data_IF_017472827200
#
_entry.id   IF_017472827200
#
_cell.length_a   1.000
_cell.length_b   1.000
_cell.length_c   1.000
_cell.angle_alpha   90.00
_cell.angle_beta   90.00
_cell.angle_gamma   90.00
#
_symmetry.space_group_name_H-M   'P 1'
#
loop_
_entity.id
_entity.type
_entity.pdbx_description
1 polymer ?
#
# COMPACT_ATOMS: atom_id res chain seq x y z
N UNK A 1 -6.80 -2.71 89.82
CA UNK A 1 -8.24 -2.56 89.84
C UNK A 1 -8.73 -2.73 88.76
N UNK A 2 -9.45 -4.36 88.89
CA UNK A 2 -10.78 -4.59 89.15
C UNK A 2 -11.50 -4.05 87.62
N UNK A 3 -12.13 -4.46 86.81
CA UNK A 3 -13.82 -5.54 86.36
C UNK A 3 -13.69 -5.13 85.32
N UNK A 4 -14.08 -6.68 84.10
CA UNK A 4 -15.19 -7.22 84.23
C UNK A 4 -16.25 -6.72 83.19
N UNK A 5 -16.83 -7.30 81.92
CA UNK A 5 -18.06 -7.81 81.58
C UNK A 5 -18.63 -6.92 80.20
N UNK A 6 -18.57 -7.33 79.42
CA UNK A 6 -19.82 -8.43 78.50
C UNK A 6 -19.41 -8.48 77.18
N UNK A 7 -19.60 -9.72 77.02
CA UNK A 7 -19.54 -11.15 75.92
C UNK A 7 -20.02 -10.30 74.18
N UNK A 8 -19.22 -10.72 73.40
CA UNK A 8 -20.04 -10.78 72.27
C UNK A 8 -19.59 -12.05 70.72
N UNK A 9 -19.89 -12.92 70.36
CA UNK A 9 -18.55 -14.01 69.71
C UNK A 9 -18.38 -13.65 68.20
N UNK A 10 -17.80 -14.16 67.85
CA UNK A 10 -16.69 -14.97 66.78
C UNK A 10 -17.76 -14.50 65.81
N UNK A 11 -17.71 -14.65 64.66
CA UNK A 11 -18.74 -15.00 63.15
C UNK A 11 -17.36 -15.77 62.01
N UNK A 12 -17.45 -16.95 61.96
CA UNK A 12 -16.88 -17.89 61.56
C UNK A 12 -17.54 -18.17 59.93
N UNK A 13 -17.28 -18.00 58.79
CA UNK A 13 -18.07 -17.84 57.76
C UNK A 13 -18.08 -19.29 57.19
N UNK A 14 -19.56 -19.77 57.34
CA UNK A 14 -20.15 -20.91 57.17
C UNK A 14 -20.80 -20.61 55.93
N UNK A 15 -20.27 -21.87 54.69
CA UNK A 15 -20.08 -21.94 53.23
C UNK A 15 -22.13 -22.08 53.69
N UNK A 16 -22.70 -21.62 52.77
CA UNK A 16 -24.06 -22.18 52.46
C UNK A 16 -23.77 -22.81 50.90
N UNK A 17 -23.64 -23.96 50.63
CA UNK A 17 -24.35 -24.77 49.36
C UNK A 17 -25.83 -24.71 49.48
N UNK A 18 -26.56 -24.28 48.81
CA UNK A 18 -28.17 -24.32 48.37
C UNK A 18 -28.09 -25.68 47.89
N UNK A 19 -29.05 -26.56 47.88
CA UNK A 19 -29.12 -27.94 47.22
C UNK A 19 -29.95 -27.40 46.12
N UNK A 20 -30.52 -27.92 44.99
CA UNK A 20 -31.75 -27.92 44.22
C UNK A 20 -32.59 -28.74 44.50
N UNK A 21 -34.04 -28.24 44.36
CA UNK A 21 -35.32 -29.31 44.78
C UNK A 21 -35.13 -30.60 43.52
N UNK A 22 -35.02 -31.45 43.83
CA UNK A 22 -35.54 -32.98 43.28
C UNK A 22 -36.61 -33.33 43.20
N UNK A 23 -37.87 -33.51 42.18
CA UNK A 23 -38.83 -34.07 41.99
C UNK A 23 -38.75 -35.49 42.00
N UNK A 24 -39.10 -36.42 42.22
CA UNK A 24 -39.57 -38.06 42.36
C UNK A 24 -39.99 -38.22 40.90
N UNK A 25 -39.78 -38.81 40.30
CA UNK A 25 -41.17 -39.48 39.31
C UNK A 25 -40.95 -40.97 39.11
N UNK A 26 -42.15 -42.11 39.64
CA UNK A 26 -42.35 -42.80 39.60
C UNK A 26 -41.03 -44.26 39.05
N UNK A 27 -40.50 -45.02 39.46
CA UNK A 27 -39.70 -46.44 39.11
C UNK A 27 -40.68 -47.83 38.87
N UNK A 28 -41.01 -48.07 38.00
CA UNK A 28 -41.02 -49.61 37.35
C UNK A 28 -39.79 -50.31 37.72
N UNK A 29 -40.09 -51.10 37.96
CA UNK A 29 -39.24 -52.30 38.73
C UNK A 29 -39.23 -53.87 38.21
N UNK A 30 -38.02 -53.90 37.38
CA UNK A 30 -38.06 -55.43 36.84
C UNK A 30 -36.51 -55.31 36.34
N UNK A 31 -36.10 -56.14 37.26
CA UNK A 31 -34.30 -56.57 37.36
C UNK A 31 -33.26 -55.57 37.53
N UNK A 32 -33.45 -54.82 38.51
CA UNK A 32 -32.39 -54.93 39.64
C UNK A 32 -30.90 -54.56 39.51
N UNK A 33 -31.04 -53.48 38.73
CA UNK A 33 -29.76 -52.93 38.32
C UNK A 33 -30.01 -51.05 38.03
N UNK A 34 -29.95 -50.35 38.99
CA UNK A 34 -30.27 -48.88 39.02
C UNK A 34 -28.96 -48.33 38.51
N UNK A 35 -28.81 -47.82 37.35
CA UNK A 35 -28.60 -47.26 36.31
C UNK A 35 -28.24 -45.36 36.44
N UNK A 36 -28.11 -44.89 36.88
CA UNK A 36 -28.27 -43.69 37.54
C UNK A 36 -27.76 -42.70 36.13
N UNK A 37 -28.59 -42.56 35.30
CA UNK A 37 -28.10 -41.62 33.94
C UNK A 37 -28.81 -40.12 34.68
N UNK A 38 -27.62 -39.41 34.78
CA UNK A 38 -28.25 -37.83 35.27
C UNK A 38 -28.05 -37.17 33.55
N UNK A 39 -29.26 -37.06 33.39
CA UNK A 39 -29.81 -36.25 32.18
C UNK A 39 -29.24 -34.91 32.69
N UNK A 40 -28.01 -34.28 31.30
CA UNK A 40 -27.77 -33.37 31.41
C UNK A 40 -28.65 -32.18 31.23
N UNK A 41 -28.54 -31.19 32.07
CA UNK A 41 -29.71 -30.17 32.26
C UNK A 41 -29.78 -29.58 30.71
N UNK A 42 -30.84 -29.29 30.30
CA UNK A 42 -31.23 -29.23 29.12
C UNK A 42 -30.70 -27.47 28.10
N UNK A 43 -30.43 -26.73 29.64
CA UNK A 43 -29.98 -25.40 29.27
C UNK A 43 -28.65 -24.99 29.31
N UNK A 44 -27.53 -25.99 29.87
CA UNK A 44 -26.63 -26.13 29.68
C UNK A 44 -25.84 -26.77 28.24
N UNK A 45 -26.83 -27.99 27.84
CA UNK A 45 -26.12 -28.23 26.25
C UNK A 45 -26.79 -27.47 25.21
N UNK A 46 -27.65 -26.40 25.46
CA UNK A 46 -28.02 -25.31 24.85
C UNK A 46 -26.54 -24.24 24.72
N UNK A 47 -26.23 -23.82 25.62
CA UNK A 47 -25.07 -22.45 25.85
C UNK A 47 -24.04 -22.82 25.49
N UNK A 48 -23.86 -24.77 25.71
CA UNK A 48 -22.53 -24.57 25.14
C UNK A 48 -22.31 -25.10 23.22
N UNK A 49 -23.88 -25.41 22.87
CA UNK A 49 -23.85 -25.32 21.63
C UNK A 49 -23.94 -23.77 21.11
N UNK A 50 -24.38 -23.14 21.45
CA UNK A 50 -24.34 -21.63 21.52
C UNK A 50 -22.85 -21.02 21.35
N UNK A 51 -21.82 -20.95 21.92
CA UNK A 51 -20.63 -20.49 22.37
C UNK A 51 -19.64 -21.67 20.96
N UNK A 52 -19.87 -22.61 21.31
CA UNK A 52 -19.07 -23.59 19.76
C UNK A 52 -19.62 -22.91 18.69
N UNK A 53 -20.87 -22.50 17.88
CA UNK A 53 -21.68 -21.81 17.13
C UNK A 53 -20.68 -20.65 16.88
N UNK A 54 -20.47 -19.70 17.78
CA UNK A 54 -20.03 -18.43 17.88
C UNK A 54 -18.43 -18.57 17.73
N UNK A 55 -17.65 -19.77 18.09
CA UNK A 55 -16.53 -19.68 18.07
C UNK A 55 -16.30 -20.27 16.54
N UNK A 56 -16.72 -20.85 15.73
CA UNK A 56 -16.95 -20.79 14.11
C UNK A 56 -17.11 -19.55 13.40
N UNK A 57 -17.43 -18.82 14.04
CA UNK A 57 -16.67 -17.25 12.64
C UNK A 57 -15.68 -17.36 12.23
N UNK A 58 -15.22 -18.12 11.07
CA UNK A 58 -14.35 -17.92 10.68
C UNK A 58 -14.11 -16.33 10.01
N UNK A 59 -13.33 -16.00 10.16
CA UNK A 59 -12.29 -14.65 10.14
C UNK A 59 -11.89 -14.73 8.88
N UNK A 60 -12.64 -14.27 7.79
CA UNK A 60 -11.57 -13.80 6.78
C UNK A 60 -10.97 -12.75 6.96
N UNK A 61 -9.97 -12.91 7.67
CA UNK A 61 -8.83 -11.58 7.79
C UNK A 61 -7.86 -11.57 6.36
N UNK A 62 -7.96 -10.95 5.10
CA UNK A 62 -7.38 -10.80 4.11
C UNK A 62 -7.67 -9.48 3.98
N UNK A 63 -6.54 -8.74 2.98
CA UNK A 63 -6.86 -7.36 1.87
C UNK A 63 -6.48 -7.79 0.40
N UNK A 64 -6.97 -6.70 -0.39
CA UNK A 64 -6.67 -6.88 -1.85
C UNK A 64 -6.59 -5.17 -2.44
N UNK A 65 -6.04 -5.01 -3.47
CA UNK A 65 -6.76 -3.29 -3.76
C UNK A 65 -7.74 -3.42 -3.88
N UNK A 66 -8.16 -2.04 -3.17
CA UNK A 66 -9.28 -1.09 -4.11
C UNK A 66 -9.08 -0.15 -5.22
N UNK A 67 -8.15 0.45 -4.65
CA UNK A 67 -7.57 2.08 -5.35
C UNK A 67 -6.55 1.17 -6.41
N UNK A 68 -6.03 1.23 -7.80
CA UNK A 68 -6.58 1.34 -8.48
C UNK A 68 -7.42 -0.19 -8.63
N UNK A 69 -8.89 -0.35 -8.87
CA UNK A 69 -9.86 -1.52 -8.72
C UNK A 69 -8.66 -2.66 -9.52
N UNK A 70 -9.04 -3.76 -9.48
CA UNK A 70 -7.77 -4.81 -9.81
C UNK A 70 -8.97 -5.47 -10.78
N UNK A 71 -8.79 -6.46 -11.89
CA UNK A 71 -9.34 -6.84 -12.75
C UNK A 71 -10.54 -7.32 -12.62
N UNK A 72 -10.26 -8.19 -11.46
CA UNK A 72 -11.85 -9.13 -11.09
C UNK A 72 -12.69 -8.46 -9.75
N UNK A 73 -12.65 -7.52 -9.60
CA UNK A 73 -12.95 -6.44 -8.42
C UNK A 73 -14.22 -6.40 -9.23
N UNK A 74 -15.18 -6.03 -7.57
CA UNK A 74 -16.56 -5.56 -7.67
C UNK A 74 -16.79 -4.09 -8.05
N UNK A 75 -15.45 -3.26 -7.61
CA UNK A 75 -15.50 -1.90 -7.55
C UNK A 75 -14.49 -1.65 -8.86
N UNK A 76 -14.44 -2.66 -9.76
CA UNK A 76 -14.08 -2.53 -10.82
C UNK A 76 -15.11 -2.00 -12.42
N UNK A 77 -15.23 -0.84 -13.16
CA UNK A 77 -15.97 -0.27 -13.60
C UNK A 77 -16.08 -0.55 -15.09
N UNK A 78 -15.31 -1.63 -15.61
CA UNK A 78 -15.40 -2.55 -17.03
C UNK A 78 -15.51 -3.63 -16.61
N UNK A 79 -15.84 -4.51 -15.74
CA UNK A 79 -16.52 -5.87 -15.17
C UNK A 79 -17.52 -6.27 -15.64
N UNK A 80 -18.09 -6.82 -16.35
CA UNK A 80 -19.33 -7.07 -16.98
C UNK A 80 -19.47 -8.78 -16.37
N UNK A 81 -19.02 -9.30 -15.68
CA UNK A 81 -19.35 -10.88 -14.95
C UNK A 81 -18.85 -10.50 -13.57
N UNK A 82 -19.27 -11.67 -12.91
CA UNK A 82 -19.57 -12.21 -11.07
C UNK A 82 -18.26 -11.42 -10.57
N UNK A 83 -18.14 -10.65 -9.88
CA UNK A 83 -16.61 -10.31 -9.34
C UNK A 83 -15.92 -12.32 -8.40
N UNK A 84 -14.64 -11.79 -8.42
CA UNK A 84 -14.21 -12.53 -7.67
C UNK A 84 -14.07 -12.72 -6.24
N UNK A 85 -14.59 -13.23 -5.29
CA UNK A 85 -15.02 -13.23 -4.10
C UNK A 85 -13.89 -13.43 -3.44
N UNK A 86 -13.01 -13.71 -4.00
CA UNK A 86 -11.64 -14.69 -2.99
C UNK A 86 -10.74 -13.55 -3.49
N UNK A 87 -10.80 -12.57 -4.21
CA UNK A 87 -9.49 -11.47 -4.57
C UNK A 87 -8.44 -11.34 -3.09
N UNK A 88 -9.01 -11.17 -2.24
CA UNK A 88 -8.45 -10.62 -1.41
C UNK A 88 -7.76 -12.09 -0.41
N UNK A 89 -7.97 -13.39 -0.76
CA UNK A 89 -7.09 -14.60 -0.31
C UNK A 89 -6.11 -15.01 -1.10
N UNK A 90 -5.06 -15.63 -0.04
CA UNK A 90 -3.95 -15.73 -0.48
C UNK A 90 -3.70 -16.63 -1.67
N UNK A 91 -2.43 -17.14 -1.93
CA UNK A 91 -2.47 -18.26 -2.84
C UNK A 91 -2.36 -19.13 -2.79
N UNK A 92 -3.17 -20.20 -2.88
CA UNK A 92 -2.93 -21.12 -2.77
C UNK A 92 -3.35 -21.96 -1.34
N UNK A 93 -4.59 -20.85 -0.80
CA UNK A 93 -5.12 -21.50 0.27
C UNK A 93 -6.78 -21.72 0.17
N UNK A 94 -6.72 -22.10 1.51
CA UNK A 94 -8.21 -22.62 1.14
C UNK A 94 -8.70 -23.53 0.18
N UNK A 95 -7.83 -24.68 0.10
CA UNK A 95 -7.98 -25.74 -0.78
C UNK A 95 -8.11 -25.52 -2.08
N UNK A 96 -7.78 -24.14 -2.15
CA UNK A 96 -7.92 -23.56 -3.62
C UNK A 96 -6.50 -23.23 -4.25
N UNK A 97 -5.85 -24.30 -5.63
CA UNK A 97 -4.58 -23.59 -6.03
C UNK A 97 -4.72 -22.01 -7.41
N UNK A 98 -3.87 -21.07 -7.07
CA UNK A 98 -4.40 -19.91 -7.55
C UNK A 98 -3.28 -19.76 -8.87
N UNK A 99 -3.76 -19.42 -9.55
CA UNK A 99 -3.02 -18.85 -11.26
C UNK A 99 -1.73 -18.21 -10.56
N UNK A 100 -0.21 -17.88 -11.17
CA UNK A 100 0.33 -16.48 -10.81
C UNK A 100 0.79 -16.46 -12.19
N UNK A 101 0.97 -15.03 -12.42
CA UNK A 101 0.59 -13.96 -11.80
C UNK A 101 -0.59 -13.73 -11.97
N UNK A 102 -1.04 -12.63 -10.60
CA UNK A 102 -2.40 -12.02 -11.23
C UNK A 102 -3.81 -12.94 -11.12
N UNK A 103 -3.67 -13.56 -10.15
CA UNK A 103 -5.00 -14.63 -10.23
C UNK A 103 -5.27 -15.34 -11.91
N UNK A 104 -4.53 -15.04 -12.37
CA UNK A 104 -4.69 -15.46 -14.23
C UNK A 104 -5.69 -14.99 -14.60
N UNK A 105 -5.75 -13.15 -14.42
CA UNK A 105 -6.96 -12.51 -14.65
C UNK A 105 -5.58 -11.55 -15.85
N UNK A 106 -4.39 -11.78 -16.40
CA UNK A 106 -3.90 -11.28 -17.62
C UNK A 106 -4.45 -11.80 -18.44
N UNK A 107 -4.98 -12.80 -18.89
CA UNK A 107 -6.52 -13.04 -20.15
C UNK A 107 -7.00 -11.93 -20.32
N UNK A 108 -7.86 -10.81 -19.70
CA UNK A 108 -8.52 -9.95 -19.57
C UNK A 108 -7.75 -8.53 -20.52
N UNK A 109 -6.20 -8.75 -20.13
CA UNK A 109 -5.79 -7.71 -20.96
C UNK A 109 -6.34 -7.74 -22.95
N UNK A 110 -6.73 -6.63 -23.03
CA UNK A 110 -6.77 -6.47 -24.81
C UNK A 110 -8.13 -6.53 -24.96
N UNK A 111 -9.00 -6.79 -24.11
CA UNK A 111 -10.59 -7.09 -23.61
C UNK A 111 -11.51 -5.91 -23.20
N UNK A 112 -12.48 -5.57 -23.64
CA UNK A 112 -13.27 -4.71 -22.82
C UNK A 112 -13.05 -4.49 -21.73
N UNK A 113 -12.96 -5.95 -20.88
CA UNK A 113 -12.80 -6.06 -19.21
C UNK A 113 -11.87 -5.75 -18.98
N UNK A 114 -10.66 -5.70 -19.62
CA UNK A 114 -9.18 -5.68 -19.02
C UNK A 114 -8.57 -4.06 -19.60
N UNK A 115 -9.56 -3.28 -19.98
CA UNK A 115 -9.44 -1.95 -20.05
C UNK A 115 -8.93 -0.93 -18.81
N UNK A 116 -7.85 0.09 -18.76
CA UNK A 116 -7.17 0.32 -17.78
C UNK A 116 -8.44 1.26 -16.72
N UNK A 117 -7.96 1.13 -15.74
CA UNK A 117 -9.17 1.98 -14.69
C UNK A 117 -8.56 3.08 -14.30
N UNK A 118 -7.39 3.40 -14.46
CA UNK A 118 -6.46 4.73 -13.56
C UNK A 118 -5.99 5.27 -14.91
N UNK A 119 -5.63 5.96 -14.80
CA UNK A 119 -4.34 7.10 -15.65
C UNK A 119 -3.21 7.89 -15.03
N UNK A 120 -1.82 7.65 -14.99
CA UNK A 120 -0.66 8.47 -14.22
C UNK A 120 -0.08 9.20 -15.14
N UNK A 121 0.52 10.17 -14.64
CA UNK A 121 2.17 10.58 -15.55
C UNK A 121 3.18 9.85 -15.12
N UNK A 122 3.39 9.85 -15.69
CA UNK A 122 5.11 9.23 -15.85
C UNK A 122 6.13 10.57 -14.38
N UNK A 123 6.52 10.03 -13.78
CA UNK A 123 7.44 10.80 -12.67
C UNK A 123 6.47 11.14 -11.39
N UNK A 124 4.91 10.74 -11.52
CA UNK A 124 4.29 11.96 -10.71
C UNK A 124 4.14 10.79 -9.71
N UNK A 125 3.55 11.44 -8.42
CA UNK A 125 3.25 10.52 -7.13
C UNK A 125 1.73 10.27 -7.21
N UNK A 126 2.08 8.81 -7.08
CA UNK A 126 0.42 8.43 -7.01
C UNK A 126 0.38 7.52 -5.75
N UNK A 127 -0.64 7.59 -5.41
CA UNK A 127 -1.75 6.15 -4.64
C UNK A 127 -2.19 4.93 -4.75
N UNK A 128 -2.02 3.92 -3.82
CA UNK A 128 -2.89 2.87 -3.64
C UNK A 128 -3.59 3.09 -2.51
N UNK A 129 -4.43 2.07 -2.70
CA UNK A 129 -5.48 1.79 -1.57
C UNK A 129 -5.75 0.81 -1.25
N UNK A 130 -5.91 0.12 -0.12
CA UNK A 130 -6.65 -1.59 0.26
C UNK A 130 -7.25 -1.73 0.64
N UNK A 131 -8.56 -2.95 0.53
CA UNK A 131 -9.94 -2.71 1.69
C UNK A 131 -9.61 -4.63 1.59
N UNK A 132 -10.43 -5.03 2.86
CA UNK A 132 -10.50 -6.53 2.74
C UNK A 132 -11.15 -6.66 4.03
N UNK A 133 -11.22 -8.20 4.87
CA UNK A 133 -11.75 -8.20 5.47
C UNK A 133 -10.43 -8.59 7.09
N UNK A 134 -9.26 -8.32 6.83
CA UNK A 134 -8.30 -7.95 7.58
C UNK A 134 -7.09 -7.80 7.45
N UNK A 135 -5.86 -6.88 8.35
CA UNK A 135 -5.04 -6.40 7.68
C UNK A 135 -3.88 -7.54 8.60
N UNK A 136 -4.33 -8.72 8.98
CA UNK A 136 -3.12 -9.35 9.69
C UNK A 136 -2.24 -9.04 10.31
N UNK A 137 -2.03 -7.22 11.16
CA UNK A 137 -1.40 -6.27 11.92
C UNK A 137 -0.18 -6.45 10.99
N UNK A 138 -0.72 -6.35 9.40
CA UNK A 138 0.48 -5.41 8.77
C UNK A 138 1.64 -6.98 8.27
N UNK A 139 2.44 -6.69 7.95
CA UNK A 139 3.43 -7.39 6.94
C UNK A 139 3.81 -6.61 5.98
N UNK A 140 4.83 -6.97 4.63
CA UNK A 140 5.47 -6.27 4.19
C UNK A 140 4.89 -6.10 2.50
N UNK A 141 4.55 -5.25 1.90
CA UNK A 141 4.23 -4.89 0.37
C UNK A 141 5.55 -4.47 -0.58
N UNK A 142 5.21 -5.04 -1.91
CA UNK A 142 5.63 -4.26 -2.87
C UNK A 142 4.67 -3.84 -3.59
N UNK A 143 5.02 -2.70 -4.63
CA UNK A 143 4.26 -2.16 -5.63
C UNK A 143 5.04 -2.23 -7.09
N UNK A 144 5.01 -2.23 -8.25
CA UNK A 144 5.12 -2.67 -9.29
C UNK A 144 4.40 -2.23 -10.43
N UNK A 145 5.10 -2.73 -11.62
CA UNK A 145 4.49 -2.64 -13.07
C UNK A 145 4.84 -3.41 -13.91
N UNK A 146 4.60 -4.06 -15.20
CA UNK A 146 4.59 -4.56 -15.89
C UNK A 146 4.05 -4.20 -17.27
N UNK A 147 5.57 -3.79 -18.31
CA UNK A 147 5.42 -3.45 -19.45
C UNK A 147 4.91 -4.11 -20.63
N UNK A 148 5.41 -5.58 -20.36
CA UNK A 148 5.26 -6.86 -20.92
C UNK A 148 3.63 -7.70 -21.17
N UNK A 149 3.37 -7.11 -20.43
CA UNK A 149 1.60 -8.06 -20.13
C UNK A 149 1.45 -9.21 -19.35
N UNK A 150 2.50 -8.89 -18.19
CA UNK A 150 2.95 -9.75 -16.33
C UNK A 150 3.97 -10.52 -16.95
N UNK A 151 5.13 -10.59 -18.02
CA UNK A 151 6.11 -11.34 -18.31
C UNK A 151 7.17 -11.24 -17.51
N UNK A 152 7.14 -9.94 -17.05
CA UNK A 152 8.54 -9.33 -16.50
C UNK A 152 8.21 -8.16 -15.64
N UNK A 153 8.84 -8.10 -14.33
CA UNK A 153 8.05 -7.31 -13.13
C UNK A 153 9.16 -5.98 -12.71
N UNK A 154 8.64 -4.90 -12.29
CA UNK A 154 10.12 -4.03 -11.80
C UNK A 154 9.09 -3.33 -10.85
N UNK A 155 9.98 -3.78 -9.63
CA UNK A 155 9.60 -2.92 -8.36
C UNK A 155 9.59 -1.62 -8.59
N UNK A 156 8.50 -0.66 -8.03
CA UNK A 156 9.02 0.73 -8.00
C UNK A 156 8.58 1.48 -6.36
N UNK A 157 8.36 0.56 -5.81
CA UNK A 157 8.38 1.05 -4.08
C UNK A 157 8.36 -0.43 -3.25
N UNK A 158 8.75 -0.48 -2.18
CA UNK A 158 8.83 -1.77 -0.55
C UNK A 158 8.27 -1.30 0.18
N UNK A 159 7.03 -1.52 0.89
CA UNK A 159 7.12 -1.24 1.92
C UNK A 159 7.43 -2.37 3.21
N UNK A 160 8.60 -2.27 3.89
CA UNK A 160 8.93 -2.93 4.95
C UNK A 160 7.86 -2.53 6.22
N UNK A 161 7.15 -3.28 6.68
CA UNK A 161 6.39 -3.36 7.48
C UNK A 161 5.03 -2.31 7.69
N UNK A 162 4.23 -2.50 8.57
CA UNK A 162 2.90 -2.10 8.28
C UNK A 162 2.15 -1.47 7.00
N UNK A 163 2.20 -2.71 6.19
CA UNK A 163 1.63 -2.71 4.85
C UNK A 163 0.81 -3.99 4.82
N UNK A 164 -0.89 -4.36 5.09
CA UNK A 164 -1.48 -3.24 5.05
C UNK A 164 -1.51 -2.19 6.65
N UNK A 165 -1.75 -1.40 6.57
CA UNK A 165 -1.49 -0.25 7.51
C UNK A 165 -2.21 -0.87 8.88
N UNK A 166 -1.54 -1.51 10.06
CA UNK A 166 -1.76 -2.29 11.19
C UNK A 166 -2.86 -1.89 11.90
N UNK A 167 -3.22 -0.47 12.02
CA UNK A 167 -4.40 0.34 12.95
C UNK A 167 -5.26 0.91 12.06
N UNK A 168 -5.33 0.63 10.58
CA UNK A 168 -6.11 0.75 9.79
C UNK A 168 -7.03 0.08 9.71
N UNK A 169 -8.53 0.29 9.41
CA UNK A 169 -9.94 -0.55 9.08
C UNK A 169 -9.96 -1.47 7.75
N UNK A 170 -10.66 -2.54 8.26
CA UNK A 170 -10.25 -3.72 6.69
C UNK A 170 -11.51 -2.79 5.65
N UNK A 171 -12.79 -2.08 6.11
CA UNK A 171 -13.29 -2.20 5.28
C UNK A 171 -13.09 -0.19 4.79
N UNK A 172 -12.07 0.31 5.26
CA UNK A 172 -11.87 2.00 5.30
C UNK A 172 -10.23 2.10 4.36
N UNK A 173 -10.65 1.85 2.95
CA UNK A 173 -9.96 2.50 2.06
C UNK A 173 -9.25 3.49 2.48
N UNK A 174 -9.73 4.38 2.67
CA UNK A 174 -9.55 6.09 3.39
C UNK A 174 -8.11 5.57 4.39
N UNK A 175 -8.44 4.98 5.40
CA UNK A 175 -7.16 4.31 6.48
C UNK A 175 -5.96 3.62 5.81
N UNK A 176 -6.01 2.88 5.06
CA UNK A 176 -5.01 1.93 4.43
C UNK A 176 -4.72 2.66 2.40
N UNK A 177 -4.02 3.63 3.12
CA UNK A 177 -3.47 4.23 1.39
C UNK A 177 -1.96 4.90 1.45
N UNK A 178 -0.97 4.33 0.86
CA UNK A 178 0.04 3.98 0.34
C UNK A 178 0.20 5.39 -0.65
N UNK A 179 1.17 6.20 -0.62
CA UNK A 179 1.83 6.64 -1.74
C UNK A 179 3.31 6.18 -2.37
N UNK A 180 3.28 6.13 -3.39
CA UNK A 180 4.89 5.88 -4.12
C UNK A 180 4.67 6.74 -5.99
N UNK A 181 5.74 7.06 -5.84
CA UNK A 181 6.30 7.23 -7.45
C UNK A 181 6.37 6.97 -8.43
N UNK A 182 5.55 7.09 -9.81
CA UNK A 182 5.73 6.08 -10.76
C UNK A 182 6.95 6.83 -11.55
N UNK A 183 7.53 6.09 -12.19
CA UNK A 183 8.98 5.97 -12.76
C UNK A 183 8.72 7.21 -13.62
N UNK A 184 9.85 8.39 -13.62
CA UNK A 184 9.73 8.83 -14.70
C UNK A 184 10.22 8.77 -16.41
N UNK A 185 10.64 7.59 -16.34
CA UNK A 185 11.44 6.84 -17.93
C UNK A 185 10.47 5.76 -17.72
N UNK A 186 9.09 5.71 -17.23
CA UNK A 186 8.25 4.53 -17.62
C UNK A 186 7.83 4.96 -19.29
N UNK A 187 7.74 3.95 -20.20
CA UNK A 187 7.16 4.13 -21.34
C UNK A 187 5.53 4.35 -21.20
N UNK A 188 5.22 5.68 -22.14
CA UNK A 188 3.80 6.27 -22.17
C UNK A 188 2.75 4.48 -22.26
N UNK A 189 1.73 4.57 -22.51
CA UNK A 189 0.50 3.40 -22.73
C UNK A 189 0.07 2.69 -21.39
N UNK A 190 -0.44 1.67 -22.14
CA UNK A 190 -1.45 0.24 -20.92
C UNK A 190 -0.43 -0.09 -20.56
N UNK A 191 -0.13 -0.79 -19.34
CA UNK A 191 0.38 -1.23 -18.45
C UNK A 191 -0.01 -1.58 -17.28
N UNK A 192 0.42 -2.97 -16.17
CA UNK A 192 -0.17 -3.97 -15.88
C UNK A 192 0.21 -3.37 -14.23
N UNK A 193 -0.04 -2.60 -13.02
CA UNK A 193 0.19 -2.25 -11.88
C UNK A 193 -0.20 -3.54 -10.90
N UNK A 194 0.58 -4.19 -10.26
CA UNK A 194 0.49 -4.70 -9.05
C UNK A 194 0.58 -4.48 -7.86
N UNK A 195 0.14 -5.01 -6.95
CA UNK A 195 0.22 -4.93 -5.73
C UNK A 195 0.86 -5.86 -5.16
N UNK A 196 2.01 -6.77 -4.36
CA UNK A 196 2.22 -7.94 -3.82
C UNK A 196 2.28 -7.76 -2.00
N UNK A 197 1.69 -8.86 -1.06
CA UNK A 197 1.78 -8.63 -0.10
C UNK A 197 1.83 -9.85 0.48
N UNK A 198 2.92 -9.81 1.87
CA UNK A 198 3.21 -11.16 2.12
C UNK A 198 3.17 -10.41 3.91
N UNK A 199 1.85 -11.03 4.53
CA UNK A 199 1.60 -11.14 6.12
C UNK A 199 2.99 -11.82 7.10
N UNK A 200 2.81 -11.60 8.00
CA UNK A 200 3.14 -12.50 9.00
C UNK A 200 3.00 -14.10 9.11
N UNK A 201 2.16 -14.27 8.16
CA UNK A 201 1.54 -15.82 8.73
C UNK A 201 1.93 -16.46 7.76
N UNK A 202 3.25 -15.98 6.91
CA UNK A 202 3.24 -16.89 5.13
C UNK A 202 2.81 -17.17 4.73
N UNK A 203 1.74 -15.94 3.74
CA UNK A 203 0.77 -15.74 2.86
C UNK A 203 1.23 -14.58 2.06
N UNK A 204 1.18 -15.24 0.80
CA UNK A 204 1.42 -14.33 -0.17
C UNK A 204 0.03 -14.01 -0.75
N UNK A 205 -0.23 -12.58 -1.29
CA UNK A 205 -1.16 -12.13 -1.65
C UNK A 205 -0.76 -10.87 -3.22
N UNK A 206 -1.25 -11.22 -4.56
CA UNK A 206 -0.99 -10.36 -5.48
C UNK A 206 -2.29 -10.19 -6.04
N UNK A 207 -2.80 -8.94 -6.59
CA UNK A 207 -3.43 -8.44 -7.35
C UNK A 207 -3.30 -7.82 -7.87
N UNK A 208 -4.00 -7.56 -9.12
CA UNK A 208 -3.30 -6.46 -10.30
C UNK A 208 -4.32 -5.55 -11.04
N UNK A 209 -4.10 -4.13 -11.47
CA UNK A 209 -5.01 -3.68 -12.13
C UNK A 209 -4.51 -2.94 -13.44
N UNK A 210 -5.26 -2.99 -14.87
CA UNK A 210 -4.88 -2.24 -15.74
C UNK A 210 -4.80 -0.95 -15.96
N UNK A 211 -3.64 -0.04 -15.94
CA UNK A 211 -3.72 1.63 -15.70
C UNK A 211 -2.93 2.09 -17.05
N UNK A 212 -3.07 3.13 -17.41
CA UNK A 212 -2.14 4.15 -18.73
C UNK A 212 -1.53 4.79 -17.76
N UNK A 213 0.16 4.57 -18.28
CA UNK A 213 1.11 5.88 -18.08
C UNK A 213 0.89 6.73 -19.26
N UNK A 214 0.55 7.86 -18.86
CA UNK A 214 0.77 9.24 -19.80
C UNK A 214 2.08 9.83 -19.64
N UNK A 215 2.84 10.58 -20.86
CA UNK A 215 3.73 11.39 -20.97
C UNK A 215 3.86 12.14 -19.28
N UNK A 216 5.15 12.25 -19.46
CA UNK A 216 5.52 13.08 -18.01
C UNK A 216 5.00 14.77 -17.78
N UNK A 217 4.71 15.22 -16.81
CA UNK A 217 4.14 16.70 -16.05
C UNK A 217 5.30 17.39 -16.32
N UNK A 218 6.57 16.92 -16.22
CA UNK A 218 7.67 17.74 -16.31
C UNK A 218 7.72 18.34 -17.57
N UNK A 219 8.10 19.59 -17.83
CA UNK A 219 8.30 19.84 -19.33
C UNK A 219 9.70 19.39 -19.41
N UNK A 220 9.49 19.41 -20.76
CA UNK A 220 10.77 18.65 -21.48
C UNK A 220 12.60 19.44 -21.08
N UNK A 221 13.00 19.16 -20.45
CA UNK A 221 13.94 20.05 -19.71
C UNK A 221 14.84 20.64 -20.68
N UNK A 222 15.07 22.10 -20.86
CA UNK A 222 15.21 22.81 -22.03
C UNK A 222 16.97 22.70 -21.89
N UNK A 223 17.70 21.53 -22.52
CA UNK A 223 18.94 21.67 -22.44
C UNK A 223 19.78 20.58 -22.59
N UNK A 224 19.36 19.27 -23.82
CA UNK A 224 20.63 18.67 -24.33
C UNK A 224 20.37 18.82 -25.79
N UNK A 225 20.51 19.92 -26.33
CA UNK A 225 20.54 19.84 -28.08
C UNK A 225 21.63 18.63 -28.09
N UNK A 226 21.04 17.71 -28.90
CA UNK A 226 21.95 16.66 -30.22
C UNK A 226 22.33 17.81 -31.02
N UNK A 227 24.22 18.13 -30.31
CA UNK A 227 24.51 18.75 -31.48
C UNK A 227 24.39 17.66 -32.95
N UNK A 228 24.63 18.58 -34.10
CA UNK A 228 23.86 17.88 -35.32
C UNK A 228 24.59 16.93 -36.10
N UNK A 229 24.08 16.24 -36.19
CA UNK A 229 24.23 15.25 -37.75
C UNK A 229 23.71 15.73 -38.65
N UNK A 230 23.98 17.04 -39.61
CA UNK A 230 23.43 17.56 -41.19
C UNK A 230 23.75 16.50 -41.86
N UNK A 231 22.58 15.50 -42.28
CA UNK A 231 22.88 14.57 -43.02
C UNK A 231 21.31 15.20 -43.88
N UNK A 232 21.76 16.07 -45.33
CA UNK A 232 21.72 16.53 -46.46
C UNK A 232 21.01 15.13 -47.21
N UNK A 233 19.50 15.88 -47.69
CA UNK A 233 19.20 15.02 -48.85
C UNK A 233 17.30 15.52 -49.07
N UNK A 234 17.42 17.18 -50.01
CA UNK A 234 16.21 17.29 -50.90
C UNK A 234 14.97 16.37 -51.50
N UNK A 235 13.92 16.33 -51.56
CA UNK A 235 13.11 16.04 -52.59
C UNK A 235 11.77 16.86 -52.03
N UNK A 236 12.04 18.05 -53.07
CA UNK A 236 10.77 19.07 -53.48
C UNK A 236 9.78 19.01 -53.24
N UNK A 237 8.78 19.45 -52.77
CA UNK A 237 7.50 20.33 -53.00
C UNK A 237 7.00 20.77 -54.13
N UNK A 238 5.79 20.22 -54.55
CA UNK A 238 4.78 21.01 -55.97
C UNK A 238 3.12 20.95 -54.90
N UNK A 239 3.26 21.96 -55.17
CA UNK A 239 1.58 22.46 -55.13
C UNK A 239 1.20 23.27 -55.90
N UNK A 240 -0.12 22.84 -56.71
CA UNK A 240 -1.13 23.46 -57.52
C UNK A 240 -2.44 23.06 -56.78
N UNK A 241 -3.41 23.77 -57.56
CA UNK A 241 -5.00 24.53 -56.39
C UNK A 241 -6.28 24.08 -57.22
N UNK A 242 -6.75 24.47 -56.87
CA UNK A 242 -8.12 24.43 -57.38
C UNK A 242 -9.77 23.20 -57.31
N UNK A 243 -10.53 23.71 -56.27
CA UNK A 243 -11.93 23.57 -56.98
C UNK A 243 -13.29 23.97 -55.99
N UNK A 244 -13.87 24.50 -56.27
CA UNK A 244 -15.01 25.22 -55.56
C UNK A 244 -15.98 23.90 -55.37
N UNK A 245 -16.59 23.64 -54.14
CA UNK A 245 -18.49 23.77 -54.19
C UNK A 245 -19.02 24.27 -52.59
N UNK A 246 -20.09 25.01 -52.85
CA UNK A 246 -20.64 26.12 -52.12
C UNK A 246 -21.79 24.94 -50.97
N UNK A 247 -22.51 24.61 -50.43
CA UNK A 247 -23.25 25.67 -49.93
C UNK A 247 -24.02 25.49 -48.84
N UNK A 248 -24.71 26.10 -48.02
CA UNK A 248 -25.26 26.39 -46.89
C UNK A 248 -25.59 25.68 -45.36
N UNK A 249 -25.30 26.34 -44.55
CA UNK A 249 -25.84 27.39 -42.99
C UNK A 249 -27.55 26.74 -43.04
N UNK A 250 -27.40 26.81 -41.45
CA UNK A 250 -27.54 27.80 -40.20
C UNK A 250 -27.78 27.35 -38.98
N UNK A 251 -28.69 27.98 -37.99
CA UNK A 251 -27.62 29.12 -36.85
C UNK A 251 -27.21 28.36 -35.63
N UNK A 252 -25.80 28.70 -34.64
CA UNK A 252 -26.40 28.72 -33.45
C UNK A 252 -25.34 30.23 -32.79
N UNK A 253 -25.59 30.98 -32.07
CA UNK A 253 -25.75 32.48 -31.11
C UNK A 253 -24.10 32.48 -30.79
N UNK A 254 -24.30 33.70 -30.80
CA UNK A 254 -22.15 34.39 -30.55
C UNK A 254 -23.49 35.17 -29.13
N UNK A 255 -21.91 35.11 -28.53
CA UNK A 255 -21.91 35.77 -26.80
C UNK A 255 -20.86 36.16 -26.55
N UNK A 256 -20.43 37.00 -26.57
CA UNK A 256 -19.04 37.70 -26.68
C UNK A 256 -18.48 38.17 -24.87
N UNK A 257 -17.22 38.34 -24.93
CA UNK A 257 -16.41 38.31 -23.72
C UNK A 257 -16.17 39.23 -22.79
N UNK A 258 -15.86 38.52 -21.09
CA UNK A 258 -15.70 39.90 -20.71
C UNK A 258 -14.30 39.03 -19.39
N UNK A 259 -13.33 40.20 -19.40
CA UNK A 259 -12.39 40.24 -18.32
C UNK A 259 -11.93 42.12 -17.96
N UNK A 260 -11.29 42.11 -17.16
CA UNK A 260 -10.69 41.63 -15.86
C UNK A 260 -10.97 42.66 -14.41
N UNK A 261 -10.13 42.83 -13.56
CA UNK A 261 -9.66 43.61 -12.70
C UNK A 261 -10.70 43.21 -11.46
N UNK A 262 -9.98 43.55 -9.94
CA UNK A 262 -9.28 44.72 -9.78
C UNK A 262 -8.34 43.81 -8.50
N UNK A 263 -6.56 44.32 -8.36
CA UNK A 263 -6.10 44.24 -7.10
C UNK A 263 -6.19 45.52 -6.56
N UNK A 264 -5.97 45.57 -5.27
CA UNK A 264 -5.85 46.77 -3.97
C UNK A 264 -5.19 46.08 -3.18
N UNK A 265 -3.38 46.01 -2.51
CA UNK A 265 -2.83 47.16 -2.37
C UNK A 265 -3.19 47.63 -0.74
N UNK A 266 -2.11 47.01 -0.08
CA UNK A 266 -2.10 48.53 0.99
C UNK A 266 -2.12 48.68 2.03
N UNK A 267 -1.84 48.41 3.08
CA UNK A 267 -1.42 49.07 4.63
C UNK A 267 -0.38 48.71 5.21
N UNK A 268 0.40 49.73 5.62
CA UNK A 268 1.40 49.81 6.84
C UNK A 268 1.68 50.69 7.92
N UNK A 269 2.03 50.37 9.19
CA UNK A 269 2.70 51.16 10.00
C UNK A 269 1.62 51.25 11.52
N UNK A 270 2.10 50.69 12.36
CA UNK A 270 3.45 50.78 13.32
C UNK A 270 2.98 50.74 14.84
N UNK A 271 3.58 51.14 16.31
CA UNK A 271 4.75 51.00 16.28
C UNK A 271 5.44 49.86 17.73
N UNK A 272 6.31 49.21 18.46
CA UNK A 272 6.74 49.71 19.16
C UNK A 272 8.16 48.86 19.73
N UNK A 273 9.26 49.82 19.69
CA UNK A 273 10.28 49.80 20.87
C UNK A 273 10.88 48.30 20.63
N UNK A 274 12.54 48.70 20.28
CA UNK A 274 13.90 47.65 20.50
C UNK A 274 14.48 47.56 22.20
N UNK A 275 15.01 46.60 22.49
CA UNK A 275 16.51 47.15 22.96
C UNK A 275 17.37 46.27 22.94
N UNK A 276 18.68 46.98 22.50
CA UNK A 276 20.31 46.22 22.35
C UNK A 276 20.76 45.94 23.32
N UNK A 277 21.59 44.71 23.25
CA UNK A 277 23.29 44.41 23.76
C UNK A 277 23.75 43.80 23.07
N UNK A 278 25.07 43.80 21.94
CA UNK A 278 25.98 44.59 22.37
C UNK A 278 27.29 43.96 23.39
N UNK A 279 27.85 43.23 22.49
CA UNK A 279 29.56 42.69 22.53
C UNK A 279 29.69 42.58 21.40
N UNK A 280 30.84 43.58 21.96
CA UNK A 280 32.08 43.12 20.94
C UNK A 280 32.91 42.25 21.58
N UNK A 281 34.01 41.75 20.90
CA UNK A 281 35.40 41.30 21.42
C UNK A 281 36.47 41.02 20.03
N UNK A 282 37.71 41.61 20.50
CA UNK A 282 38.69 42.11 19.63
C UNK A 282 39.31 41.06 18.61
N UNK A 283 39.53 41.13 17.54
CA UNK A 283 41.08 39.91 17.27
C UNK A 283 42.21 40.50 18.09
N UNK A 284 43.54 39.67 17.94
CA UNK A 284 44.80 39.92 17.53
C UNK A 284 45.45 39.52 16.39
N UNK A 285 46.11 40.14 15.20
CA UNK A 285 47.15 40.13 14.67
C UNK A 285 48.05 39.45 14.79
N UNK A 286 48.52 38.43 14.60
CA UNK A 286 50.16 38.35 14.49
C UNK A 286 50.69 37.31 12.85
N UNK A 287 51.45 37.11 12.35
CA UNK A 287 52.43 38.07 11.74
C UNK A 287 52.78 37.01 10.22
N UNK A 288 53.48 37.64 9.38
CA UNK A 288 53.20 36.52 8.34
C UNK A 288 54.43 35.77 8.43
N UNK A 289 54.51 34.81 7.70
CA UNK A 289 55.36 34.07 7.55
C UNK A 289 55.34 33.65 6.06
N UNK A 290 56.23 33.64 5.12
CA UNK A 290 56.18 33.12 3.43
C UNK A 290 56.38 32.00 3.47
N UNK A 291 55.48 31.09 2.54
CA UNK A 291 56.10 29.87 1.65
C UNK A 291 55.27 30.09 0.66
N UNK A 292 56.19 30.14 -0.41
CA UNK A 292 55.65 30.74 -2.06
C UNK A 292 55.09 29.46 -2.51
N UNK A 293 54.08 29.05 -2.81
CA UNK A 293 52.89 27.38 -3.33
C UNK A 293 52.25 28.57 -4.97
N UNK A 294 52.56 28.02 -6.09
CA UNK A 294 51.93 28.30 -7.18
C UNK A 294 50.68 28.19 -7.14
N UNK A 295 49.62 29.28 -7.25
CA UNK A 295 48.25 29.29 -7.60
C UNK A 295 48.15 28.55 -8.75
N UNK A 296 47.45 27.01 -8.89
CA UNK A 296 46.31 26.71 -9.62
C UNK A 296 45.16 27.76 -10.02
N UNK A 297 44.61 28.13 -10.50
CA UNK A 297 43.61 28.50 -11.41
C UNK A 297 42.55 27.24 -10.73
N UNK A 298 41.51 27.66 -9.43
CA UNK A 298 40.44 27.18 -9.27
C UNK A 298 39.36 28.32 -10.17
N UNK A 299 38.70 27.42 -10.92
CA UNK A 299 37.65 28.12 -11.89
C UNK A 299 36.76 27.03 -10.94
N UNK A 300 35.85 28.23 -10.45
CA UNK A 300 34.39 28.89 -9.93
C UNK A 300 33.63 27.08 -10.68
N UNK A 301 33.43 26.16 -9.98
CA UNK A 301 32.60 25.16 -10.49
C UNK A 301 31.75 25.14 -9.72
N UNK A 302 30.62 26.01 -10.52
CA UNK A 302 29.11 25.57 -9.82
C UNK A 302 28.73 23.97 -9.00
N UNK A 303 28.58 24.13 -7.96
CA UNK A 303 28.36 22.94 -7.79
C UNK A 303 27.07 23.13 -7.64
N UNK A 304 26.55 22.25 -8.92
CA UNK A 304 25.13 21.41 -9.93
C UNK A 304 25.57 20.42 -8.57
N UNK A 305 24.44 20.62 -8.15
CA UNK A 305 23.94 19.31 -7.65
C UNK A 305 24.11 17.83 -8.33
N UNK A 306 24.48 16.63 -7.48
CA UNK A 306 25.06 15.64 -8.25
C UNK A 306 23.56 14.82 -8.25
N UNK A 307 22.80 15.09 -9.55
CA UNK A 307 21.57 14.39 -9.92
C UNK A 307 21.91 12.82 -9.48
N UNK A 308 21.12 12.60 -9.08
CA UNK A 308 21.17 11.01 -8.34
C UNK A 308 20.43 10.22 -9.86
N UNK A 309 21.38 10.13 -10.48
CA UNK A 309 21.23 8.84 -11.30
C UNK A 309 19.88 7.41 -11.25
N UNK A 310 18.66 7.96 -11.27
CA UNK A 310 18.03 6.68 -10.70
C UNK A 310 18.34 5.47 -11.89
N UNK A 311 18.24 4.20 -11.64
CA UNK A 311 18.57 3.02 -12.60
C UNK A 311 17.25 3.44 -13.42
N UNK A 312 17.41 2.85 -14.85
CA UNK A 312 16.70 2.98 -15.54
C UNK A 312 15.58 2.28 -15.28
N UNK A 313 14.25 1.74 -15.26
CA UNK A 313 12.75 1.15 -14.71
C UNK A 313 13.45 -0.14 -15.29
N UNK A 314 13.65 0.09 -16.31
CA UNK A 314 14.00 -2.04 -16.31
C UNK A 314 15.35 -2.55 -15.77
N UNK A 315 16.00 -1.65 -15.35
CA UNK A 315 16.84 -1.94 -14.63
C UNK A 315 16.53 -2.44 -13.02
N UNK A 316 15.42 -2.06 -12.24
CA UNK A 316 14.54 -2.41 -11.14
C UNK A 316 14.60 -4.25 -10.67
N UNK A 317 14.40 -4.29 -9.60
CA UNK A 317 14.41 -5.78 -9.32
C UNK A 317 12.96 -6.38 -9.31
N UNK A 318 12.51 -7.51 -9.99
CA UNK A 318 11.19 -8.33 -9.93
C UNK A 318 10.70 -7.91 -8.72
N UNK A 319 9.77 -8.46 -8.19
CA UNK A 319 8.99 -9.44 -6.83
C UNK A 319 9.53 -9.99 -6.44
N UNK A 320 9.94 -10.03 -4.98
CA UNK A 320 10.15 -10.78 -4.24
C UNK A 320 8.71 -12.25 -4.19
N UNK A 321 9.12 -13.18 -4.51
CA UNK A 321 8.17 -14.46 -4.29
C UNK A 321 8.30 -15.60 -3.56
N UNK A 322 7.62 -15.00 -2.38
CA UNK A 322 7.53 -16.50 -1.50
C UNK A 322 6.41 -17.27 -1.07
N UNK A 323 6.56 -18.24 -0.43
CA UNK A 323 5.24 -19.28 0.09
C UNK A 323 4.12 -19.76 -0.82
N UNK A 324 4.48 -19.79 -1.70
CA UNK A 324 3.63 -20.25 -2.80
C UNK A 324 4.12 -21.58 -3.62
N UNK A 325 4.79 -22.44 -2.70
CA UNK A 325 5.64 -23.31 -3.22
C UNK A 325 6.81 -23.56 -4.01
N UNK A 326 7.38 -22.31 -3.89
CA UNK A 326 8.77 -22.40 -4.60
C UNK A 326 9.98 -22.69 -3.86
N UNK A 327 9.88 -22.58 -2.68
CA UNK A 327 10.84 -23.43 -1.72
C UNK A 327 11.04 -22.09 -0.50
N UNK A 328 10.78 -20.83 -1.00
CA UNK A 328 11.22 -19.41 -0.44
C UNK A 328 10.09 -19.59 0.29
N UNK A 329 10.21 -19.38 1.96
CA UNK A 329 9.67 -18.93 3.71
C UNK A 329 10.15 -17.39 3.89
N UNK A 330 8.77 -17.10 4.12
CA UNK A 330 9.42 -15.33 4.23
C UNK A 330 9.44 -15.73 6.50
N UNK A 331 9.77 -14.96 7.26
CA UNK A 331 9.79 -14.91 8.26
C UNK A 331 8.14 -15.39 8.92
N UNK A 332 8.28 -16.43 9.90
CA UNK A 332 6.41 -16.24 10.65
C UNK A 332 6.31 -15.93 12.02
N UNK A 333 5.18 -15.30 11.86
CA UNK A 333 5.00 -14.61 13.20
C UNK A 333 5.33 -13.36 13.88
N UNK A 334 6.71 -13.73 13.83
CA UNK A 334 7.76 -13.27 14.95
C UNK A 334 8.38 -11.70 14.05
N UNK A 335 8.34 -11.59 12.82
CA UNK A 335 8.88 -10.77 12.18
C UNK A 335 8.63 -10.02 10.99
N UNK A 336 8.16 -9.05 10.06
CA UNK A 336 7.64 -8.60 8.94
C UNK A 336 9.25 -8.86 7.97
N UNK A 337 8.33 -9.11 6.63
CA UNK A 337 9.79 -9.07 5.36
C UNK A 337 10.41 -8.48 5.03
N UNK A 338 11.92 -8.00 5.47
CA UNK A 338 12.45 -7.66 4.99
C UNK A 338 13.45 -7.93 3.04
N UNK A 339 12.94 -7.04 2.34
CA UNK A 339 13.12 -7.45 1.13
C UNK A 339 14.65 -7.75 0.74
N UNK A 340 14.93 -8.95 0.24
CA UNK A 340 16.61 -8.87 -0.15
C UNK A 340 17.06 -7.76 -1.49
N UNK A 341 15.86 -7.23 -2.20
CA UNK A 341 15.89 -6.40 -3.31
C UNK A 341 14.73 -5.20 -3.54
N UNK A 342 15.04 -4.48 -2.18
CA UNK A 342 13.45 -3.76 -2.16
C UNK A 342 13.85 -2.55 -3.38
N UNK A 343 14.44 -2.25 -4.16
CA UNK A 343 14.08 -1.51 -4.92
C UNK A 343 15.03 0.23 -4.55
N UNK A 344 15.04 0.87 -5.09
CA UNK A 344 15.69 2.77 -4.63
C UNK A 344 14.68 3.06 -3.57
N UNK A 345 13.64 3.29 -3.84
CA UNK A 345 12.19 3.50 -3.15
C UNK A 345 11.49 2.23 -1.38
N UNK A 346 12.46 2.65 -0.74
CA UNK A 346 11.84 1.98 0.80
C UNK A 346 11.28 2.81 1.33
N UNK A 347 9.99 2.08 2.07
CA UNK A 347 8.96 2.84 2.77
C UNK A 347 9.13 1.88 4.38
N UNK A 348 9.71 2.64 4.94
CA UNK A 348 9.60 2.18 6.63
C UNK A 348 8.51 1.63 7.11
N UNK A 349 7.72 0.86 8.14
CA UNK A 349 7.02 0.51 8.51
C UNK A 349 7.07 1.17 9.84
N UNK A 350 5.82 0.85 10.74
CA UNK A 350 5.93 1.44 12.15
C UNK A 350 6.40 1.33 13.30
N UNK A 351 7.42 0.03 12.62
CA UNK A 351 8.36 -0.56 13.69
C UNK A 351 7.74 -1.08 14.81
N UNK A 352 6.93 -1.57 14.77
CA UNK A 352 6.14 -2.46 15.67
C UNK A 352 6.84 -3.84 15.65
N UNK A 353 7.15 -4.22 14.32
CA UNK A 353 8.21 -5.77 14.49
C UNK A 353 8.94 -5.97 13.79
N UNK A 354 10.17 -6.60 14.33
CA UNK A 354 11.40 -6.57 14.01
C UNK A 354 11.49 -6.81 12.31
N UNK A 355 12.31 -6.28 11.27
CA UNK A 355 12.62 -6.80 9.85
C UNK A 355 13.30 -8.29 9.82
N UNK A 356 12.76 -9.18 8.86
CA UNK A 356 14.02 -10.43 8.66
C UNK A 356 14.09 -10.99 7.32
N UNK A 357 14.76 -11.34 6.91
CA UNK A 357 15.18 -11.35 5.29
C UNK A 357 14.59 -12.99 5.54
N UNK A 358 13.80 -13.54 3.84
CA UNK A 358 13.01 -14.68 3.95
C UNK A 358 14.30 -15.82 3.35
N UNK A 359 14.45 -17.00 3.65
CA UNK A 359 14.88 -18.04 3.49
C UNK A 359 14.33 -19.27 3.04
N UNK A 360 15.31 -20.49 1.66
CA UNK A 360 16.57 -19.56 1.76
C UNK A 360 17.12 -18.42 0.61
N UNK A 361 17.65 -17.63 0.74
CA UNK A 361 17.66 -16.38 -0.32
C UNK A 361 17.80 -16.91 -1.90
N UNK A 362 18.57 -17.86 -2.58
CA UNK A 362 18.79 -18.98 -3.84
C UNK A 362 16.96 -19.26 -3.80
N UNK A 363 16.29 -19.16 -3.13
CA UNK A 363 14.75 -19.64 -3.55
C UNK A 363 14.41 -18.30 -3.79
N UNK A 364 14.41 -17.02 -3.22
CA UNK A 364 13.69 -15.90 -2.87
C UNK A 364 12.80 -15.12 -4.03
N UNK A 365 13.13 -15.37 -5.41
CA UNK A 365 13.15 -14.97 -6.89
C UNK A 365 13.58 -13.06 -6.36
N UNK A 366 14.76 -12.74 -7.28
CA UNK A 366 15.55 -12.30 -7.51
C UNK A 366 15.74 -11.72 -8.88
#
# INVERSE_FOLDING_TARGET
MLEDDRMGPHLKQAGYFREPPWHCTDTHSLFGLSFHYAVPDMNYFKNTIILLIALAASVHAHMRLYYPPPFAASNNPHRTGPPDDRLDYPYNCCGRKTVYPCRGYLDLLGTDQGKPVATWPAGSVQNFSLVGGGTHYGGSCQVGFSIDKGKTWQVVSSYEGNCPHRKGGNNAPGEQTFQFKVPSDMPSGDHVFAWTWVNREQEFNMVCSSVTISDSLEPPVPGYASDGFCGSSSVTARADPSANATVSASPVEQGTPATPSIAGTLDAEKPFDGNGQGSTLRSPRRALDRHRGRARRVGTGQITDRGITHPAYMARPGFLLANIGNGCKTPKETAEVKYPNPGLDVVAGDGEYPLALPEPADKCGA
#
